data_IF_039809502086
#
_entry.id   IF_039809502086
#
_cell.length_a   1.000
_cell.length_b   1.000
_cell.length_c   1.000
_cell.angle_alpha   90.00
_cell.angle_beta   90.00
_cell.angle_gamma   90.00
#
_symmetry.space_group_name_H-M   'P 1'
#
loop_
_entity.id
_entity.type
_entity.pdbx_description
1 polymer ?
#
# COMPACT_ATOMS: atom_id res chain seq x y z
N UNK A 1 -6.18 -1.78 -25.34
CA UNK A 1 -6.36 -0.80 -24.32
C UNK A 1 -5.91 -0.99 -22.76
N UNK A 2 -7.09 -1.61 -22.34
CA UNK A 2 -7.46 -2.63 -21.42
C UNK A 2 -6.35 -2.98 -20.18
N UNK A 3 -5.37 -3.55 -20.65
CA UNK A 3 -4.51 -4.21 -20.28
C UNK A 3 -3.21 -3.71 -19.94
N UNK A 4 -3.25 -2.48 -20.13
CA UNK A 4 -2.36 -1.19 -18.96
C UNK A 4 -2.72 -1.04 -18.48
N UNK A 5 -3.90 -0.64 -17.91
CA UNK A 5 -4.43 -0.13 -16.84
C UNK A 5 -5.14 -1.38 -15.74
N UNK A 6 -5.37 -2.35 -16.40
CA UNK A 6 -5.36 -3.57 -15.42
C UNK A 6 -3.66 -3.88 -14.95
N UNK A 7 -3.03 -3.68 -16.00
CA UNK A 7 -1.67 -4.25 -15.13
C UNK A 7 -1.10 -2.92 -14.48
N UNK A 8 -1.69 -2.11 -14.11
CA UNK A 8 -1.31 -0.52 -13.44
C UNK A 8 -1.98 -0.96 -12.24
N UNK A 9 -3.04 -1.03 -11.95
CA UNK A 9 -4.02 -1.53 -10.96
C UNK A 9 -3.31 -2.89 -10.46
N UNK A 10 -2.95 -3.82 -10.92
CA UNK A 10 -1.69 -5.15 -10.01
C UNK A 10 -0.70 -4.93 -9.59
N UNK A 11 -0.52 -3.50 -10.41
CA UNK A 11 1.44 -2.91 -9.24
C UNK A 11 1.18 -2.38 -8.27
N UNK A 12 0.06 -1.43 -8.40
CA UNK A 12 -0.73 -0.50 -7.28
C UNK A 12 -0.42 -0.58 -5.83
N UNK A 13 -1.61 -1.83 -5.67
CA UNK A 13 -0.93 -2.43 -4.17
C UNK A 13 0.54 -2.54 -3.92
N UNK A 14 1.50 -3.29 -4.43
CA UNK A 14 2.91 -3.57 -4.36
C UNK A 14 3.82 -2.09 -4.08
N UNK A 15 3.18 -1.43 -4.64
CA UNK A 15 3.63 -0.03 -4.85
C UNK A 15 3.61 0.66 -3.15
N UNK A 16 2.45 0.78 -2.88
CA UNK A 16 1.95 0.69 -1.55
C UNK A 16 2.45 0.17 -0.21
N UNK A 17 2.83 -1.04 -0.57
CA UNK A 17 3.48 -1.98 0.66
C UNK A 17 5.20 -1.55 0.33
N UNK A 18 5.87 -1.55 -1.01
CA UNK A 18 7.15 -0.98 -0.73
C UNK A 18 7.15 0.47 -0.11
N UNK A 19 6.35 1.62 -0.58
CA UNK A 19 6.20 3.14 0.42
C UNK A 19 6.25 2.38 2.18
N UNK A 20 5.55 1.55 2.43
CA UNK A 20 5.06 1.09 3.49
C UNK A 20 6.35 0.76 4.43
N UNK A 21 7.09 -0.26 3.83
CA UNK A 21 8.08 -0.20 4.10
C UNK A 21 9.17 1.00 4.15
N UNK A 22 9.48 1.51 3.43
CA UNK A 22 10.24 2.57 2.99
C UNK A 22 10.17 3.51 4.06
N UNK A 23 8.71 4.10 4.65
CA UNK A 23 8.22 4.71 5.98
C UNK A 23 8.96 3.85 7.34
N UNK A 24 8.64 2.50 7.33
CA UNK A 24 9.05 1.64 8.23
C UNK A 24 10.68 2.43 8.99
N UNK A 25 11.46 1.94 7.09
CA UNK A 25 12.86 2.56 7.44
C UNK A 25 12.90 3.99 8.29
N UNK A 26 12.09 4.83 7.63
CA UNK A 26 12.50 6.18 7.86
C UNK A 26 12.39 6.43 9.42
N UNK A 27 11.31 5.71 9.90
CA UNK A 27 10.64 5.75 11.22
C UNK A 27 11.70 5.17 12.19
N UNK A 28 12.47 3.95 11.71
CA UNK A 28 13.83 3.11 12.53
C UNK A 28 14.82 4.20 12.70
N UNK A 29 15.52 5.32 11.28
CA UNK A 29 16.34 6.27 11.63
C UNK A 29 15.74 7.15 12.25
N UNK A 30 14.79 7.67 12.31
CA UNK A 30 14.63 8.87 12.79
C UNK A 30 14.21 8.67 14.53
N UNK A 31 13.87 7.22 14.89
CA UNK A 31 14.14 6.73 16.06
C UNK A 31 15.19 6.99 17.09
N UNK A 32 16.20 6.89 16.23
CA UNK A 32 17.62 6.64 16.51
C UNK A 32 18.45 8.16 16.54
N UNK A 33 17.81 9.38 16.59
CA UNK A 33 17.87 10.21 16.28
C UNK A 33 17.19 11.05 17.72
N UNK A 34 16.31 10.77 18.19
CA UNK A 34 15.58 11.23 19.29
C UNK A 34 14.28 12.46 18.99
N UNK A 35 14.13 12.53 17.51
CA UNK A 35 13.01 13.89 17.15
C UNK A 35 11.89 12.76 17.47
N UNK A 36 10.92 12.81 18.13
CA UNK A 36 9.71 12.47 18.65
C UNK A 36 8.89 13.19 18.04
N UNK A 37 8.54 14.20 17.56
CA UNK A 37 7.68 14.28 16.63
C UNK A 37 7.36 14.36 15.07
N UNK A 38 8.32 13.51 14.85
CA UNK A 38 8.78 13.18 13.14
C UNK A 38 8.17 11.88 13.22
N UNK A 39 8.75 11.30 14.65
CA UNK A 39 8.67 9.69 14.74
C UNK A 39 6.98 9.60 14.70
N UNK A 40 5.96 10.22 15.16
CA UNK A 40 4.27 10.22 15.42
C UNK A 40 4.18 10.25 14.00
N UNK A 41 4.71 11.42 13.33
CA UNK A 41 4.43 11.85 11.82
C UNK A 41 4.19 10.50 10.67
N UNK A 42 5.65 10.16 10.90
CA UNK A 42 6.33 8.68 10.21
C UNK A 42 5.45 7.99 10.26
N UNK A 43 4.75 7.23 11.84
CA UNK A 43 4.02 5.70 11.88
C UNK A 43 2.94 6.42 11.40
N UNK A 44 2.24 7.73 11.95
CA UNK A 44 0.71 7.74 11.07
C UNK A 44 0.77 7.63 9.28
N UNK A 45 2.02 8.19 8.68
CA UNK A 45 2.18 7.68 7.28
C UNK A 45 2.03 6.44 7.26
N UNK A 46 2.91 6.10 7.58
CA UNK A 46 3.00 4.27 7.31
C UNK A 46 1.54 3.56 7.80
N UNK A 47 1.33 3.92 8.71
CA UNK A 47 -0.37 3.53 9.33
C UNK A 47 -1.53 3.57 8.19
N UNK A 48 -1.33 4.43 7.95
CA UNK A 48 -1.94 4.93 6.25
C UNK A 48 -2.19 4.03 4.86
N UNK A 49 -0.30 4.44 4.90
CA UNK A 49 -0.13 3.62 3.48
C UNK A 49 -0.35 2.00 3.45
N UNK A 50 -0.33 1.50 4.75
CA UNK A 50 -0.65 0.11 5.23
C UNK A 50 -2.42 -0.05 4.61
N UNK A 51 -2.63 0.88 5.36
CA UNK A 51 -4.58 0.49 5.36
C UNK A 51 -4.73 0.65 3.85
N UNK A 52 -4.26 1.76 3.34
CA UNK A 52 -4.53 1.66 1.18
C UNK A 52 -4.20 0.48 0.67
N UNK A 53 -2.62 -0.03 1.06
CA UNK A 53 -2.46 -1.14 0.82
C UNK A 53 -3.51 -2.29 0.58
N UNK A 54 -4.08 -2.75 1.74
CA UNK A 54 -4.56 -3.25 2.29
C UNK A 54 -6.13 -3.43 1.71
N UNK A 55 -6.61 -1.92 1.27
CA UNK A 55 -8.22 -1.60 0.93
C UNK A 55 -8.07 -1.97 -0.99
N UNK A 56 -6.59 -1.66 -1.36
CA UNK A 56 -6.42 -1.91 -2.87
C UNK A 56 -6.48 -3.43 -3.17
N UNK A 57 -6.10 -4.08 -2.60
CA UNK A 57 -5.80 -5.43 -2.53
C UNK A 57 -6.64 -5.90 -2.24
N UNK A 58 -7.61 -5.62 -1.72
CA UNK A 58 -9.54 -6.50 -1.15
C UNK A 58 -9.82 -5.76 -2.27
N UNK A 59 -9.75 -4.52 -3.10
CA UNK A 59 -10.41 -4.30 -4.49
C UNK A 59 -10.18 -5.04 -5.55
N UNK A 60 -8.55 -5.20 -5.52
CA UNK A 60 -8.50 -6.05 -7.19
C UNK A 60 -8.92 -7.15 -6.94
N UNK A 61 -8.72 -8.08 -5.67
CA UNK A 61 -9.25 -9.43 -5.23
C UNK A 61 -10.74 -9.43 -5.46
N UNK A 62 -11.44 -8.29 -5.29
CA UNK A 62 -13.34 -8.47 -5.19
C UNK A 62 -13.38 -8.16 -6.93
N UNK A 63 -12.88 -7.32 -7.23
CA UNK A 63 -13.05 -7.41 -9.05
C UNK A 63 -12.91 -8.67 -9.83
N UNK A 64 -11.22 -9.28 -9.21
CA UNK A 64 -11.44 -10.82 -10.07
C UNK A 64 -12.06 -11.79 -9.61
N UNK A 65 -12.68 -11.74 -8.41
CA UNK A 65 -13.48 -12.85 -7.91
C UNK A 65 -15.20 -12.57 -8.52
N UNK A 66 -15.22 -11.34 -8.81
CA UNK A 66 -16.60 -10.63 -9.73
C UNK A 66 -16.46 -10.96 -11.45
N UNK A 67 -15.16 -11.18 -11.58
CA UNK A 67 -14.61 -11.23 -13.00
C UNK A 67 -14.98 -13.09 -13.13
N UNK A 68 -14.62 -13.49 -12.24
CA UNK A 68 -14.36 -15.11 -12.53
C UNK A 68 -15.87 -15.64 -12.42
N UNK A 69 -17.09 -15.00 -11.54
CA UNK A 69 -18.44 -15.24 -11.21
C UNK A 69 -19.01 -15.06 -12.51
N UNK A 70 -18.64 -14.21 -13.21
CA UNK A 70 -19.03 -13.66 -14.27
C UNK A 70 -19.02 -14.65 -15.93
N UNK A 71 -18.02 -14.90 -16.10
CA UNK A 71 -17.15 -16.17 -17.02
C UNK A 71 -17.54 -17.74 -17.08
N UNK A 72 -18.67 -17.95 -15.80
CA UNK A 72 -19.04 -19.21 -16.03
C UNK A 72 -20.36 -19.17 -16.26
#
# INVERSE_FOLDING_TARGET
>A
MTTILEYLAYCTPVVFVVLSRLYNLKFNRLRGTGKIPDIEGAKRRQTLFSVLAILSALLVVVIQSQFFFRGL
#
